data_IF_749022109963
#
_entry.id   IF_749022109963
#
_cell.length_a   1.000
_cell.length_b   1.000
_cell.length_c   1.000
_cell.angle_alpha   90.00
_cell.angle_beta   90.00
_cell.angle_gamma   90.00
#
_symmetry.space_group_name_H-M   'P 1'
#
loop_
_entity.id
_entity.type
_entity.pdbx_description
1 polymer ?
#
# COMPACT_ATOMS: atom_id res chain seq x y z
N UNK A 1 20.27 -6.52 2.30
CA UNK A 1 18.51 -5.49 2.31
C UNK A 1 18.37 -5.31 0.81
N UNK A 2 17.18 -5.49 -0.08
CA UNK A 2 16.65 -4.95 -1.39
C UNK A 2 15.69 -4.08 -0.66
N UNK A 3 15.67 -2.77 -1.40
CA UNK A 3 14.17 -2.09 -1.70
C UNK A 3 13.33 -2.67 -2.27
N UNK A 4 11.83 -2.75 -1.78
CA UNK A 4 10.71 -3.43 -3.15
C UNK A 4 9.79 -2.11 -3.38
N UNK A 5 9.69 -1.61 -4.57
CA UNK A 5 9.15 -1.05 -4.87
C UNK A 5 7.87 -1.87 -5.93
N UNK A 6 6.59 -1.66 -5.54
CA UNK A 6 5.30 -2.17 -5.80
C UNK A 6 4.74 -1.10 -6.86
N UNK A 7 3.76 -1.12 -8.08
CA UNK A 7 3.82 -0.04 -8.59
C UNK A 7 2.28 -0.40 -8.96
N UNK A 8 1.59 0.90 -9.21
CA UNK A 8 -0.24 0.36 -9.61
C UNK A 8 -0.85 -0.25 -8.61
N UNK A 9 -1.14 0.30 -7.05
CA UNK A 9 -1.58 -0.12 -6.57
C UNK A 9 -2.85 1.30 -6.48
N UNK A 10 -3.99 1.23 -5.52
CA UNK A 10 -5.21 2.47 -5.26
C UNK A 10 -5.30 2.41 -3.91
N UNK A 11 -5.32 3.73 -3.41
CA UNK A 11 -5.34 4.33 -2.02
C UNK A 11 -6.93 4.32 -2.41
N UNK A 12 -7.95 4.29 -1.71
CA UNK A 12 -9.38 4.67 -1.34
C UNK A 12 -10.05 4.63 -0.06
N UNK A 13 -11.18 5.45 -0.22
CA UNK A 13 -11.88 5.55 1.04
C UNK A 13 -11.49 6.75 1.71
N UNK A 14 -10.48 8.11 0.96
CA UNK A 14 -9.93 9.37 1.76
C UNK A 14 -11.04 10.20 1.90
N UNK A 15 -12.42 10.18 1.39
CA UNK A 15 -13.10 11.44 1.65
C UNK A 15 -14.09 10.62 3.12
N UNK A 16 -14.10 9.50 3.84
CA UNK A 16 -14.18 9.33 5.15
C UNK A 16 -13.13 9.82 5.81
N UNK A 17 -12.22 10.27 5.62
CA UNK A 17 -11.11 10.80 6.31
C UNK A 17 -11.13 12.24 6.19
N UNK A 18 -11.76 13.05 5.57
CA UNK A 18 -11.86 14.58 5.22
C UNK A 18 -11.14 14.97 4.18
N UNK A 19 -10.58 13.90 3.43
CA UNK A 19 -9.77 14.41 2.34
C UNK A 19 -10.38 13.70 0.97
N UNK A 20 -10.29 14.43 -0.39
CA UNK A 20 -10.84 13.93 -1.87
C UNK A 20 -9.41 13.47 -2.57
N UNK A 21 -8.32 13.60 -1.66
CA UNK A 21 -6.95 13.55 -2.62
C UNK A 21 -5.98 13.11 -1.26
N UNK A 22 -5.47 12.37 -1.57
CA UNK A 22 -3.65 12.37 -0.81
C UNK A 22 -2.94 13.19 -1.90
N UNK A 23 -1.90 13.99 -1.18
CA UNK A 23 -1.29 14.86 -1.71
C UNK A 23 0.03 14.09 -2.61
N UNK A 24 -0.34 14.35 -4.25
CA UNK A 24 1.06 13.74 -5.27
C UNK A 24 2.72 14.10 -4.41
N UNK A 25 2.77 12.42 -4.55
CA UNK A 25 4.70 12.76 -4.41
C UNK A 25 5.26 12.83 -2.90
N UNK A 26 4.25 13.49 -2.02
CA UNK A 26 3.82 13.75 -0.64
C UNK A 26 4.05 11.50 -0.22
N UNK A 27 4.99 11.69 0.89
CA UNK A 27 4.92 10.40 1.44
C UNK A 27 3.80 9.87 2.60
N UNK A 28 3.35 9.22 3.20
CA UNK A 28 2.95 8.25 3.54
C UNK A 28 3.26 6.83 3.94
N UNK A 29 2.91 6.66 5.38
CA UNK A 29 2.90 5.20 6.09
C UNK A 29 1.72 4.08 5.63
N UNK A 30 2.27 2.66 5.44
CA UNK A 30 1.59 1.64 5.74
C UNK A 30 1.14 0.76 6.77
N UNK A 31 -0.37 0.76 7.33
CA UNK A 31 0.04 0.05 8.52
C UNK A 31 -0.89 -1.31 8.27
N UNK A 32 -0.66 -2.32 8.81
CA UNK A 32 -1.99 -3.37 8.62
C UNK A 32 -2.97 -3.05 9.98
N UNK A 33 -4.18 -3.59 9.58
CA UNK A 33 -4.99 -2.81 10.85
C UNK A 33 -5.40 -4.90 10.92
N UNK A 34 -5.27 -5.37 11.71
CA UNK A 34 -5.33 -7.04 11.42
C UNK A 34 -6.57 -7.09 12.22
N UNK A 35 -7.18 -5.79 12.99
CA UNK A 35 -8.18 -5.78 14.23
C UNK A 35 -9.32 -5.84 13.90
N UNK A 36 -9.63 -4.84 12.70
CA UNK A 36 -11.29 -4.43 12.19
C UNK A 36 -11.55 -5.51 11.67
N UNK A 37 -13.15 -5.32 12.25
CA UNK A 37 -13.57 -6.81 11.56
C UNK A 37 -14.30 -7.00 9.93
N UNK A 38 -14.37 -5.82 9.28
CA UNK A 38 -14.99 -5.69 7.99
C UNK A 38 -13.99 -6.50 7.08
N UNK A 39 -12.73 -6.26 7.20
CA UNK A 39 -11.44 -6.90 6.36
C UNK A 39 -10.34 -7.21 7.22
N UNK A 40 -9.47 -8.37 7.34
CA UNK A 40 -8.44 -8.60 8.04
C UNK A 40 -7.32 -8.44 7.72
N UNK A 41 -7.46 -8.22 6.13
CA UNK A 41 -6.28 -7.18 5.41
C UNK A 41 -6.27 -6.37 5.19
N UNK A 42 -7.01 -5.11 5.66
CA UNK A 42 -6.83 -4.01 5.49
C UNK A 42 -5.41 -3.42 5.99
N UNK A 43 -5.00 -2.46 4.92
CA UNK A 43 -3.74 -1.44 5.39
C UNK A 43 -4.12 -0.21 5.04
N UNK A 44 -3.94 0.43 6.03
CA UNK A 44 -3.81 1.84 6.44
C UNK A 44 -3.20 3.01 6.06
N UNK A 45 -3.54 3.72 5.52
CA UNK A 45 -2.31 4.78 4.69
C UNK A 45 -2.59 5.93 5.91
N UNK A 46 -1.52 6.25 6.34
CA UNK A 46 -0.99 7.55 7.17
C UNK A 46 -0.59 8.62 6.75
N UNK A 47 -0.92 9.60 7.62
CA UNK A 47 -0.29 10.95 6.93
C UNK A 47 1.18 11.04 7.92
N UNK A 48 2.66 11.35 7.12
CA UNK A 48 3.77 11.33 7.69
C UNK A 48 3.81 12.63 8.12
N UNK A 49 4.30 13.13 9.26
CA UNK A 49 4.44 12.89 10.57
C UNK A 49 3.34 12.87 11.39
N UNK A 50 1.99 13.35 10.76
CA UNK A 50 1.41 13.27 12.02
C UNK A 50 0.47 12.30 12.77
N UNK A 51 0.82 10.61 11.27
CA UNK A 51 0.08 9.54 12.07
C UNK A 51 -1.51 9.70 12.18
N UNK A 52 -2.42 10.50 11.19
CA UNK A 52 -3.55 10.58 10.76
C UNK A 52 -3.91 9.47 9.82
N UNK A 53 -4.87 9.24 10.10
CA UNK A 53 -5.82 8.58 9.27
C UNK A 53 -5.91 9.18 8.09
N UNK A 54 -5.55 8.58 6.77
CA UNK A 54 -6.22 9.36 5.19
C UNK A 54 -6.63 8.65 4.80
N UNK A 55 -6.62 7.21 4.51
CA UNK A 55 -6.82 6.47 3.34
C UNK A 55 -7.03 4.95 3.87
N UNK A 56 -7.40 4.35 2.65
CA UNK A 56 -7.11 2.42 2.87
C UNK A 56 -6.14 2.57 1.54
N UNK A 57 -5.23 1.10 1.15
CA UNK A 57 -5.68 0.44 -0.39
C UNK A 57 -6.49 0.01 -0.03
N UNK A 58 -6.33 -0.30 -1.84
CA UNK A 58 -7.89 -0.96 -2.16
C UNK A 58 -7.90 -2.62 -1.88
N UNK A 59 -8.80 -3.12 -1.34
CA UNK A 59 -9.06 -4.25 -0.94
C UNK A 59 -7.68 -5.72 -1.51
N UNK A 60 -8.28 -5.54 -2.96
CA UNK A 60 -7.37 -6.26 -3.45
C UNK A 60 -5.58 -6.22 -3.34
N UNK A 61 -5.56 -4.97 -3.58
CA UNK A 61 -4.21 -4.77 -3.02
C UNK A 61 -3.55 -4.70 -1.79
N UNK A 62 -4.52 -4.25 -1.11
CA UNK A 62 -4.17 -4.63 0.44
C UNK A 62 -3.93 -6.36 1.01
N UNK A 63 -4.61 -6.88 0.02
CA UNK A 63 -4.70 -9.00 0.52
C UNK A 63 -2.96 -9.15 -0.11
N UNK A 64 -2.47 -8.81 -0.98
CA UNK A 64 -1.21 -8.79 -1.24
C UNK A 64 -0.11 -8.66 0.06
N UNK A 65 -0.02 -7.22 0.08
CA UNK A 65 0.75 -6.74 0.83
C UNK A 65 0.45 -7.13 2.62
N UNK A 66 -1.08 -7.58 2.99
CA UNK A 66 -1.24 -8.21 3.87
C UNK A 66 -0.56 -9.37 4.20
N UNK A 67 -0.30 -10.35 3.22
CA UNK A 67 0.23 -11.88 2.55
C UNK A 67 1.59 -11.19 3.21
N UNK A 68 2.54 -10.26 2.35
CA UNK A 68 4.10 -9.98 2.80
C UNK A 68 4.59 -9.91 4.26
N UNK A 69 3.45 -9.02 4.68
CA UNK A 69 2.93 -8.88 5.98
C UNK A 69 3.31 -9.80 6.93
N UNK A 70 2.28 -11.00 6.96
CA UNK A 70 1.96 -12.12 7.58
C UNK A 70 3.45 -13.18 7.34
N UNK A 71 3.86 -12.88 6.01
CA UNK A 71 4.66 -13.64 6.19
C UNK A 71 6.36 -13.31 6.07
N UNK A 72 6.38 -12.21 6.95
CA UNK A 72 7.46 -11.56 7.48
C UNK A 72 8.56 -11.38 6.60
N UNK A 73 7.86 -10.91 5.52
CA UNK A 73 9.30 -10.33 3.70
C UNK A 73 9.24 -8.85 4.42
N UNK A 74 8.22 -8.36 5.15
CA UNK A 74 8.60 -7.08 4.97
C UNK A 74 9.17 -6.58 5.89
N UNK A 75 10.56 -5.75 6.00
CA UNK A 75 11.60 -5.81 7.37
C UNK A 75 11.00 -3.67 7.45
N UNK A 76 11.12 -3.02 8.09
CA UNK A 76 10.98 -1.93 8.28
C UNK A 76 9.22 -1.13 8.06
N UNK A 77 9.65 -0.20 8.08
CA UNK A 77 8.09 0.84 7.67
C UNK A 77 7.88 0.43 6.15
N UNK A 78 6.61 0.14 5.92
CA UNK A 78 6.08 0.61 4.30
C UNK A 78 5.55 2.21 4.25
N UNK A 79 6.43 2.70 3.24
CA UNK A 79 5.93 3.76 2.62
C UNK A 79 5.20 3.88 1.57
N UNK A 80 4.32 4.51 1.05
CA UNK A 80 3.24 4.64 0.44
C UNK A 80 3.01 6.35 -0.35
N UNK A 81 3.77 6.17 -1.61
CA UNK A 81 3.82 7.73 -2.01
C UNK A 81 2.64 7.84 -3.72
N UNK A 82 1.81 8.37 -3.28
CA UNK A 82 1.09 9.22 -4.56
C UNK A 82 1.30 9.43 -6.03
N UNK A 83 1.04 8.86 -6.57
CA UNK A 83 1.58 9.10 -7.84
C UNK A 83 0.22 9.94 -9.05
N UNK A 84 -0.46 10.00 -8.84
CA UNK A 84 -1.53 11.40 -9.68
C UNK A 84 -2.72 11.68 -8.69
N UNK A 85 -3.39 12.59 -9.45
CA UNK A 85 -5.18 12.70 -8.54
C UNK A 85 -5.83 11.73 -9.01
N UNK A 86 -6.58 11.86 -7.52
CA UNK A 86 -7.41 10.51 -7.95
C UNK A 86 -8.92 10.71 -9.10
N UNK A 87 -9.21 9.32 -9.28
CA UNK A 87 -9.95 9.25 -10.17
C UNK A 87 -11.50 9.04 -9.43
N UNK A 88 -12.47 10.24 -9.78
CA UNK A 88 -13.78 10.16 -9.15
C UNK A 88 -14.36 8.98 -9.85
N UNK A 89 -15.48 7.98 -9.09
CA UNK A 89 -16.54 7.26 -9.47
C UNK A 89 -17.62 7.27 -8.46
N UNK A 90 -18.67 7.65 -9.22
CA UNK A 90 -19.92 7.66 -8.44
C UNK A 90 -20.88 7.10 -7.42
N UNK A 91 -19.93 5.49 -7.23
CA UNK A 91 -19.89 4.46 -6.07
C UNK A 91 -19.43 3.94 -5.76
N UNK A 92 -18.04 4.62 -5.94
CA UNK A 92 -17.04 3.85 -5.18
C UNK A 92 -15.80 4.86 -4.47
N UNK A 93 -16.06 6.25 -4.73
CA UNK A 93 -15.68 7.40 -4.42
C UNK A 93 -14.11 7.21 -4.95
N UNK A 94 -13.42 8.35 -4.25
CA UNK A 94 -11.89 8.98 -5.11
C UNK A 94 -11.14 7.40 -5.09
N UNK A 95 -10.38 7.48 -5.94
CA UNK A 95 -9.31 6.16 -6.06
C UNK A 95 -8.08 6.76 -6.77
N UNK A 96 -7.06 6.39 -6.09
CA UNK A 96 -5.62 7.39 -6.33
C UNK A 96 -4.57 6.27 -6.48
N UNK A 97 -3.56 6.56 -7.72
CA UNK A 97 -2.65 5.37 -7.79
C UNK A 97 -1.48 5.88 -6.69
N UNK A 98 -1.03 4.59 -6.41
CA UNK A 98 0.25 5.23 -5.33
C UNK A 98 1.10 3.93 -5.94
N UNK A 99 2.66 4.03 -5.39
CA UNK A 99 3.64 3.33 -5.16
C UNK A 99 3.62 2.82 -3.76
N UNK A 100 3.79 1.71 -3.50
CA UNK A 100 4.61 1.34 -1.88
C UNK A 100 5.92 1.06 -2.39
N UNK A 101 6.65 1.23 -0.86
CA UNK A 101 8.15 0.35 -0.84
C UNK A 101 8.06 0.04 0.76
N UNK A 102 9.15 -0.79 0.81
CA UNK A 102 9.44 -1.14 1.71
C UNK A 102 10.80 -1.98 1.74
N UNK A 103 12.06 -2.61 2.38
CA UNK A 103 12.59 -3.13 2.78
C UNK A 103 12.51 -5.08 2.81
N UNK A 104 13.54 -5.31 1.84
CA UNK A 104 13.20 -7.08 2.16
C UNK A 104 14.76 -7.92 2.45
N UNK A 105 14.91 -8.64 3.26
CA UNK A 105 16.13 -9.72 3.14
C UNK A 105 16.28 -9.93 1.64
N UNK A 106 17.90 -10.50 1.48
CA UNK A 106 17.53 -10.73 0.28
C UNK A 106 17.43 -12.01 -0.18
N UNK A 107 17.81 -13.23 0.58
CA UNK A 107 17.01 -14.35 0.75
C UNK A 107 15.24 -14.85 0.36
N UNK A 108 14.61 -13.42 0.53
CA UNK A 108 13.24 -13.62 0.26
C UNK A 108 12.73 -12.76 -1.01
N UNK A 109 13.99 -11.97 -1.29
CA UNK A 109 13.61 -11.70 -3.23
C UNK A 109 13.07 -12.87 -4.16
N UNK A 110 13.56 -14.00 -4.21
CA UNK A 110 12.68 -14.31 -5.36
C UNK A 110 11.60 -15.28 -4.47
N UNK A 111 10.87 -15.19 -3.45
CA UNK A 111 10.07 -15.45 -3.26
C UNK A 111 8.38 -14.24 -3.35
N UNK A 112 9.11 -13.32 -3.22
CA UNK A 112 8.26 -11.52 -3.41
C UNK A 112 7.88 -11.78 -4.69
N UNK A 113 8.79 -12.23 -5.69
CA UNK A 113 8.80 -12.61 -7.20
C UNK A 113 8.12 -12.68 -7.44
N UNK A 114 8.13 -14.82 -6.80
CA UNK A 114 6.84 -15.41 -7.43
C UNK A 114 5.50 -15.08 -6.71
N UNK A 115 5.63 -14.49 -5.57
CA UNK A 115 4.30 -14.13 -5.09
C UNK A 115 3.50 -12.73 -5.51
N UNK A 116 4.50 -12.07 -6.11
CA UNK A 116 4.31 -10.68 -7.33
C UNK A 116 3.15 -11.51 -8.27
N UNK A 117 4.26 -12.46 -9.09
CA UNK A 117 3.50 -13.07 -10.18
C UNK A 117 2.04 -13.70 -10.43
N UNK A 118 1.63 -14.14 -9.18
CA UNK A 118 0.76 -14.89 -8.82
C UNK A 118 -0.15 -13.76 -8.35
N UNK A 119 0.05 -12.80 -8.07
CA UNK A 119 -0.90 -11.81 -7.89
C UNK A 119 -1.07 -10.87 -8.94
N UNK A 120 -0.55 -10.56 -9.52
CA UNK A 120 -0.39 -9.83 -10.95
C UNK A 120 0.17 -8.62 -10.68
N UNK A 121 1.26 -8.36 -9.46
CA UNK A 121 2.11 -7.32 -9.18
C UNK A 121 2.84 -7.06 -9.46
N UNK A 122 3.29 -5.24 -10.41
CA UNK A 122 4.19 -5.22 -10.66
C UNK A 122 5.32 -4.60 -9.44
N UNK A 123 6.32 -5.45 -9.50
CA UNK A 123 7.44 -5.28 -8.63
C UNK A 123 8.22 -4.98 -8.89
N UNK A 124 9.21 -4.24 -8.49
CA UNK A 124 10.84 -3.89 -8.85
C UNK A 124 11.65 -3.74 -7.69
N UNK A 125 13.06 -4.25 -7.97
CA UNK A 125 13.87 -4.24 -6.80
C UNK A 125 14.75 -2.82 -7.08
N UNK A 126 15.35 -2.12 -6.20
CA UNK A 126 16.56 -1.24 -6.47
C UNK A 126 17.51 -1.54 -5.24
N UNK A 127 18.70 -1.41 -5.29
CA UNK A 127 19.56 -1.37 -4.94
C UNK A 127 19.92 -0.28 -3.98
#
# INVERSE_FOLDING_TARGET
MKKVIIEGLYAVGMHHHGQRALQVAAQYSGKPETEKSFDRHAIAIHAHPSDRLCAYLRRQDALFISELHRLNFIDGHILIKPKFEPVFRARVGPSQRCNLGFYVKDEHVASIQICAGNHGMLVRFAD
#
